data_IF_791619796523
#
_entry.id   IF_791619796523
#
_cell.length_a   1.000
_cell.length_b   1.000
_cell.length_c   1.000
_cell.angle_alpha   90.00
_cell.angle_beta   90.00
_cell.angle_gamma   90.00
#
_symmetry.space_group_name_H-M   'P 1'
#
loop_
_entity.id
_entity.type
_entity.pdbx_description
1 polymer ?
#
# COMPACT_ATOMS: atom_id res chain seq x y z
N UNK A 1 -23.49 12.81 -5.89
CA UNK A 1 -24.99 13.13 -6.00
C UNK A 1 -25.78 11.94 -5.59
N UNK A 2 -25.95 11.23 -4.10
CA UNK A 2 -27.12 10.55 -3.94
C UNK A 2 -28.29 10.95 -4.18
N UNK A 3 -28.98 9.90 -5.12
CA UNK A 3 -30.97 10.17 -5.19
C UNK A 3 -31.16 10.56 -4.20
N UNK A 4 -31.94 11.63 -4.14
CA UNK A 4 -32.85 11.66 -2.68
C UNK A 4 -34.26 10.81 -2.45
N UNK A 5 -34.56 10.10 -1.85
CA UNK A 5 -35.18 9.00 -1.23
C UNK A 5 -36.17 10.02 -1.41
N UNK A 6 -37.54 9.59 -2.36
CA UNK A 6 -38.62 9.96 -2.98
C UNK A 6 -40.26 9.40 -2.16
N UNK A 7 -40.02 7.77 -1.74
CA UNK A 7 -41.02 7.18 -1.52
C UNK A 7 -40.28 6.46 -0.07
N UNK A 8 -41.35 6.26 1.15
CA UNK A 8 -41.02 4.83 2.08
C UNK A 8 -39.69 3.90 1.53
N UNK A 9 -40.18 3.27 0.76
CA UNK A 9 -39.33 1.82 0.03
C UNK A 9 -38.17 2.11 0.20
N UNK A 10 -37.36 3.64 -0.61
CA UNK A 10 -36.69 4.14 -0.78
C UNK A 10 -35.77 4.62 0.43
N UNK A 11 -36.39 5.51 1.11
CA UNK A 11 -36.27 5.59 2.26
C UNK A 11 -35.74 4.72 3.13
N UNK A 12 -36.38 3.42 3.43
CA UNK A 12 -35.98 1.99 3.92
C UNK A 12 -34.66 1.23 3.42
N UNK A 13 -34.77 1.52 2.09
CA UNK A 13 -33.46 1.04 1.39
C UNK A 13 -32.28 2.03 1.57
N UNK A 14 -32.39 2.81 2.00
CA UNK A 14 -31.78 4.11 2.21
C UNK A 14 -31.02 3.43 3.31
N UNK A 15 -31.70 3.16 4.41
CA UNK A 15 -31.34 2.87 6.00
C UNK A 15 -30.51 1.64 5.93
N UNK A 16 -30.89 0.76 5.31
CA UNK A 16 -30.20 -0.21 5.36
C UNK A 16 -29.14 -0.01 4.62
N UNK A 17 -28.71 0.18 3.75
CA UNK A 17 -27.41 0.67 3.16
C UNK A 17 -26.41 1.78 3.78
N UNK A 18 -27.11 2.32 4.47
CA UNK A 18 -26.30 3.10 5.75
C UNK A 18 -25.71 1.65 6.92
N UNK A 19 -26.47 0.81 7.06
CA UNK A 19 -25.93 -0.40 8.32
C UNK A 19 -25.30 -0.97 7.22
N UNK A 20 -25.32 -1.61 6.07
CA UNK A 20 -24.60 -2.25 5.61
C UNK A 20 -23.32 -1.55 5.18
N UNK A 21 -23.64 -0.27 5.06
CA UNK A 21 -21.84 0.45 5.34
C UNK A 21 -21.28 0.66 6.30
N UNK A 22 -21.98 0.54 7.27
CA UNK A 22 -21.24 0.82 8.37
C UNK A 22 -20.73 -0.40 9.11
N UNK A 23 -20.94 -1.86 8.48
CA UNK A 23 -20.46 -2.92 8.75
C UNK A 23 -19.40 -3.21 8.15
N UNK A 24 -19.55 -2.85 6.68
CA UNK A 24 -18.66 -3.01 6.11
C UNK A 24 -17.82 -2.27 5.58
N UNK A 25 -17.01 -0.98 6.35
CA UNK A 25 -16.23 -0.10 6.85
C UNK A 25 -15.48 -1.09 7.68
N UNK A 26 -15.82 -2.31 8.30
CA UNK A 26 -14.27 -2.83 9.09
C UNK A 26 -13.67 -4.05 7.97
N UNK A 27 -14.46 -4.44 6.64
CA UNK A 27 -14.06 -5.18 6.07
C UNK A 27 -13.08 -4.70 5.37
N UNK A 28 -11.86 -5.15 4.93
CA UNK A 28 -10.63 -4.74 4.33
C UNK A 28 -11.00 -4.57 2.55
N UNK A 29 -10.90 -4.12 1.89
CA UNK A 29 -11.48 -3.99 0.26
C UNK A 29 -12.86 -3.45 -0.17
N UNK A 30 -13.47 -3.17 1.15
CA UNK A 30 -14.80 -3.20 0.93
C UNK A 30 -14.64 -1.42 0.13
N UNK A 31 -16.26 -1.41 -0.42
CA UNK A 31 -16.44 -0.06 -0.76
C UNK A 31 -16.58 0.91 -0.06
N UNK A 32 -17.15 0.73 1.81
CA UNK A 32 -17.52 1.47 2.58
C UNK A 32 -15.68 2.01 3.20
N UNK A 33 -14.65 0.61 3.19
CA UNK A 33 -13.33 1.40 3.93
C UNK A 33 -12.99 1.88 2.64
N UNK A 34 -13.16 1.59 1.37
CA UNK A 34 -12.16 3.03 0.13
C UNK A 34 -13.03 4.09 0.57
N UNK A 35 -14.25 4.57 0.80
CA UNK A 35 -15.28 5.61 1.36
C UNK A 35 -14.35 6.15 2.23
N UNK A 36 -14.18 5.69 3.60
CA UNK A 36 -13.46 6.11 4.39
C UNK A 36 -12.16 6.72 4.31
N UNK A 37 -11.17 5.84 3.36
CA UNK A 37 -10.07 6.62 3.29
C UNK A 37 -9.86 7.47 2.22
N UNK A 38 -10.81 7.86 1.41
CA UNK A 38 -11.35 9.19 0.44
C UNK A 38 -11.60 10.22 1.12
N UNK A 39 -12.41 10.56 2.59
CA UNK A 39 -12.56 10.99 3.25
C UNK A 39 -11.58 11.57 4.12
N UNK A 40 -10.76 10.49 4.46
CA UNK A 40 -9.25 10.79 5.10
C UNK A 40 -8.03 11.76 4.39
N UNK A 41 -8.28 11.45 2.98
CA UNK A 41 -7.03 12.14 2.40
C UNK A 41 -8.09 13.41 1.89
N UNK A 42 -9.13 13.58 1.35
CA UNK A 42 -9.60 14.91 1.81
C UNK A 42 -9.74 15.57 2.79
N UNK A 43 -9.71 15.02 4.33
CA UNK A 43 -9.15 15.63 5.95
C UNK A 43 -7.92 16.65 5.89
N UNK A 44 -6.76 15.14 5.02
CA UNK A 44 -5.55 15.95 5.01
C UNK A 44 -5.44 17.38 4.29
N UNK A 45 -6.40 17.17 3.06
CA UNK A 45 -5.96 17.94 1.89
C UNK A 45 -6.35 19.69 2.59
N UNK A 46 -7.93 19.06 3.33
CA UNK A 46 -8.31 20.70 4.00
C UNK A 46 -7.51 21.17 4.96
N UNK A 47 -6.86 20.35 5.60
CA UNK A 47 -6.29 20.95 6.91
C UNK A 47 -4.16 20.86 6.37
N UNK A 48 -3.94 20.03 5.55
CA UNK A 48 -2.31 20.22 5.41
C UNK A 48 -2.18 20.90 4.12
N UNK A 49 -3.40 20.95 3.24
CA UNK A 49 -2.69 21.55 1.19
C UNK A 49 -3.02 20.69 0.66
N UNK A 50 -2.88 20.85 -0.76
CA UNK A 50 -2.42 19.91 -1.42
C UNK A 50 -1.49 18.76 -1.30
N UNK A 51 -1.51 17.49 -2.42
CA UNK A 51 -0.60 16.94 -1.76
C UNK A 51 0.61 17.19 -2.84
N UNK A 52 1.93 17.51 -2.93
CA UNK A 52 3.07 17.90 -4.12
C UNK A 52 3.62 16.52 -4.54
N UNK A 53 3.33 15.00 -3.89
CA UNK A 53 3.88 14.10 -4.25
C UNK A 53 2.32 12.64 -4.51
N UNK A 54 1.75 12.28 -5.32
CA UNK A 54 1.70 11.25 -5.56
C UNK A 54 2.35 9.91 -6.33
N UNK A 55 2.48 8.91 -5.32
CA UNK A 55 3.57 7.65 -5.71
C UNK A 55 2.68 6.44 -5.30
N UNK A 56 2.45 5.49 -6.45
CA UNK A 56 2.09 4.53 -6.52
C UNK A 56 3.56 3.41 -6.53
N UNK A 57 3.51 2.31 -5.61
CA UNK A 57 4.55 1.57 -5.26
C UNK A 57 4.59 0.35 -5.66
N UNK A 58 4.76 -0.25 -7.09
CA UNK A 58 4.38 -2.05 -7.31
C UNK A 58 6.13 -2.67 -6.92
N UNK A 59 6.30 -3.32 -6.01
CA UNK A 59 7.33 -3.80 -6.05
C UNK A 59 7.30 -5.26 -5.80
N UNK A 60 7.52 -5.91 -7.23
CA UNK A 60 7.51 -7.37 -7.55
C UNK A 60 8.50 -8.02 -6.65
N UNK A 61 7.48 -8.87 -6.03
CA UNK A 61 8.11 -10.24 -5.14
C UNK A 61 9.15 -10.57 -5.64
N UNK A 62 9.04 -11.35 -7.04
CA UNK A 62 9.45 -12.41 -7.84
C UNK A 62 9.94 -11.94 -8.73
N UNK A 63 10.62 -10.75 -8.94
CA UNK A 63 11.40 -9.99 -9.24
C UNK A 63 12.57 -9.61 -8.20
N UNK A 64 12.68 -9.42 -7.15
CA UNK A 64 13.22 -8.65 -6.54
C UNK A 64 13.82 -9.53 -5.64
N UNK A 65 15.35 -9.46 -5.26
CA UNK A 65 16.25 -10.30 -4.86
C UNK A 65 16.13 -10.49 -2.92
N UNK A 66 15.81 -9.35 -2.41
CA UNK A 66 15.66 -8.90 -1.35
C UNK A 66 14.81 -10.33 -0.70
N UNK A 67 13.15 -10.83 -1.88
CA UNK A 67 12.20 -11.52 -1.22
C UNK A 67 12.69 -12.93 -1.36
N UNK A 68 13.75 -12.92 -2.02
CA UNK A 68 14.05 -14.46 -2.57
C UNK A 68 14.86 -14.52 -1.36
N UNK A 69 16.12 -14.18 -0.98
CA UNK A 69 16.72 -13.94 0.05
C UNK A 69 15.84 -14.21 1.87
N UNK A 70 15.16 -13.74 1.63
CA UNK A 70 14.19 -13.61 3.00
C UNK A 70 13.59 -14.81 2.72
N UNK A 71 13.78 -15.74 1.85
CA UNK A 71 12.50 -17.13 1.74
C UNK A 71 13.52 -17.83 2.19
N UNK A 72 14.75 -18.09 2.47
CA UNK A 72 15.89 -18.57 2.68
C UNK A 72 16.61 -18.88 1.63
N UNK A 73 16.94 -18.33 0.11
CA UNK A 73 17.83 -18.38 -0.89
C UNK A 73 19.02 -17.76 -0.73
N UNK A 74 19.85 -19.24 -1.20
CA UNK A 74 21.51 -18.33 -0.95
C UNK A 74 21.64 -17.75 -2.07
N UNK A 75 21.47 -16.20 -1.90
CA UNK A 75 21.88 -15.20 -2.76
C UNK A 75 22.78 -13.87 -1.60
N UNK A 76 24.19 -13.88 -2.74
CA UNK A 76 25.06 -13.03 -1.83
C UNK A 76 24.15 -11.67 -2.32
N UNK A 77 23.87 -10.44 -1.48
CA UNK A 77 23.20 -9.34 -1.87
C UNK A 77 24.09 -8.23 -1.96
N UNK A 78 25.48 -8.62 -1.64
CA UNK A 78 26.88 -7.88 -2.24
C UNK A 78 27.06 -7.77 -3.21
N UNK A 79 26.82 -9.00 -3.98
CA UNK A 79 27.33 -9.08 -5.39
C UNK A 79 26.18 -8.88 -6.19
N UNK A 80 25.76 -7.24 -6.19
CA UNK A 80 24.75 -6.58 -7.02
C UNK A 80 24.93 -7.16 -8.58
N UNK A 81 23.35 -7.44 -9.29
CA UNK A 81 23.57 -7.93 -10.54
C UNK A 81 23.96 -9.50 -11.13
N UNK A 82 25.00 -9.07 -10.50
CA UNK A 82 26.02 -10.10 -11.29
C UNK A 82 25.43 -11.57 -11.75
N UNK A 83 24.48 -12.02 -11.72
CA UNK A 83 23.71 -13.36 -12.32
C UNK A 83 21.91 -13.24 -12.28
N UNK A 84 21.99 -12.23 -13.03
CA UNK A 84 20.27 -11.98 -13.60
C UNK A 84 20.00 -13.44 -14.60
N UNK A 85 19.89 -14.57 -14.28
CA UNK A 85 18.97 -15.56 -15.61
C UNK A 85 18.10 -14.91 -15.67
N UNK A 86 18.18 -14.28 -17.07
CA UNK A 86 16.64 -13.41 -17.30
C UNK A 86 15.49 -14.83 -17.60
N UNK A 87 14.22 -14.34 -17.48
CA UNK A 87 13.04 -15.32 -17.65
C UNK A 87 12.80 -16.82 -16.94
N UNK A 88 13.88 -17.15 -17.36
CA UNK A 88 13.66 -19.03 -16.62
C UNK A 88 13.79 -19.10 -15.24
N UNK A 89 14.14 -18.18 -14.42
CA UNK A 89 14.06 -17.66 -13.09
C UNK A 89 12.33 -17.57 -12.27
N UNK A 90 12.28 -16.74 -12.94
CA UNK A 90 11.10 -15.95 -12.96
C UNK A 90 9.89 -17.07 -12.01
N UNK A 91 9.47 -17.73 -12.71
CA UNK A 91 9.28 -19.60 -12.48
C UNK A 91 9.61 -19.88 -10.86
N UNK A 92 10.59 -20.32 -11.00
CA UNK A 92 11.32 -20.64 -9.61
C UNK A 92 11.29 -19.81 -8.54
N UNK A 93 11.16 -18.30 -8.74
CA UNK A 93 11.09 -17.34 -7.47
C UNK A 93 9.96 -17.07 -7.21
N UNK A 94 8.94 -17.15 -8.10
CA UNK A 94 7.68 -17.31 -7.86
C UNK A 94 6.85 -18.08 -7.31
N UNK A 95 7.60 -19.38 -7.52
CA UNK A 95 7.22 -20.94 -6.37
C UNK A 95 8.05 -20.99 -4.96
N UNK A 96 9.17 -19.69 -4.87
CA UNK A 96 9.71 -19.91 -3.92
C UNK A 96 8.75 -18.99 -3.36
N UNK A 97 8.06 -17.76 -3.47
CA UNK A 97 7.56 -16.80 -2.85
C UNK A 97 6.46 -17.54 -1.86
N UNK A 98 5.56 -18.04 -3.23
CA UNK A 98 4.47 -18.86 -3.33
C UNK A 98 4.76 -20.04 -2.02
N UNK A 99 5.53 -20.80 -1.78
CA UNK A 99 5.98 -21.56 -0.58
C UNK A 99 6.13 -20.96 0.49
N UNK A 100 6.44 -19.63 0.85
CA UNK A 100 6.83 -19.08 1.82
C UNK A 100 6.16 -17.33 1.71
N UNK A 101 5.29 -16.87 1.21
CA UNK A 101 4.03 -15.54 1.46
C UNK A 101 4.57 -14.75 2.31
N UNK A 102 5.41 -14.95 3.74
CA UNK A 102 5.93 -14.11 4.86
C UNK A 102 6.95 -13.44 3.72
N UNK A 103 7.97 -14.23 3.57
CA UNK A 103 8.75 -13.40 2.63
C UNK A 103 8.86 -12.21 1.88
N UNK A 104 7.51 -12.16 0.88
CA UNK A 104 7.12 -11.82 0.03
C UNK A 104 6.81 -10.45 0.98
N UNK A 105 5.94 -10.42 2.35
CA UNK A 105 5.54 -9.49 2.73
C UNK A 105 6.15 -8.90 4.16
N UNK A 106 7.77 -9.25 3.92
CA UNK A 106 8.73 -9.00 4.56
C UNK A 106 9.23 -8.08 3.87
N UNK A 107 9.62 -8.17 2.72
CA UNK A 107 10.54 -7.38 1.34
C UNK A 107 9.34 -6.00 1.36
N UNK A 108 8.53 -6.48 1.47
CA UNK A 108 7.64 -5.22 0.62
C UNK A 108 7.59 -4.28 1.68
N UNK A 109 7.69 -4.83 3.03
CA UNK A 109 7.69 -4.09 4.17
C UNK A 109 8.87 -3.47 4.31
N UNK A 110 9.94 -4.06 3.98
CA UNK A 110 11.06 -3.21 4.07
C UNK A 110 11.29 -2.07 3.01
N UNK A 111 10.89 -2.66 1.75
CA UNK A 111 10.67 -1.47 0.58
C UNK A 111 10.13 -0.09 0.85
N UNK A 112 8.91 -0.68 1.83
CA UNK A 112 7.97 0.97 2.16
C UNK A 112 8.90 1.59 3.40
N UNK A 113 9.15 0.42 4.03
CA UNK A 113 10.25 1.10 5.41
C UNK A 113 11.32 2.43 4.99
N UNK A 114 12.20 1.13 3.85
CA UNK A 114 12.99 2.15 3.13
C UNK A 114 12.55 3.49 2.52
N UNK A 115 11.48 3.63 2.09
CA UNK A 115 10.86 4.59 1.15
C UNK A 115 10.43 5.56 2.44
N UNK A 116 9.81 5.35 3.01
CA UNK A 116 9.38 6.55 4.58
C UNK A 116 10.79 6.97 5.38
N UNK A 117 11.38 6.24 5.49
CA UNK A 117 12.60 6.18 6.53
C UNK A 117 13.75 7.55 5.48
N UNK A 118 13.81 6.69 4.40
CA UNK A 118 15.85 6.88 3.95
C UNK A 118 14.87 8.29 2.63
N UNK A 119 14.05 7.80 1.65
CA UNK A 119 13.60 8.50 1.16
C UNK A 119 12.77 9.80 0.96
N UNK A 120 11.44 10.04 2.02
CA UNK A 120 10.71 10.46 2.56
C UNK A 120 11.42 11.70 3.19
N UNK A 121 11.93 10.02 4.69
CA UNK A 121 12.69 10.95 5.49
C UNK A 121 11.76 11.15 6.86
N UNK A 122 10.48 10.94 6.86
CA UNK A 122 9.01 11.33 7.28
C UNK A 122 9.06 10.59 8.94
N UNK A 123 10.13 9.37 9.59
CA UNK A 123 10.20 9.18 10.63
C UNK A 123 12.04 9.66 11.35
N UNK A 124 12.17 10.36 10.57
CA UNK A 124 13.29 11.25 11.21
C UNK A 124 13.16 12.08 12.11
N UNK A 125 14.06 12.71 12.83
CA UNK A 125 13.81 14.04 13.85
C UNK A 125 13.82 15.26 13.09
N UNK A 126 14.34 15.77 12.45
CA UNK A 126 13.78 16.80 11.18
C UNK A 126 12.77 16.62 9.88
N UNK A 127 12.46 15.23 9.84
CA UNK A 127 11.32 14.98 8.69
C UNK A 127 12.10 15.40 7.33
N UNK A 128 13.10 15.34 7.15
CA UNK A 128 13.62 15.85 5.65
C UNK A 128 14.12 14.93 5.22
N UNK A 129 13.26 14.79 3.52
CA UNK A 129 14.14 13.74 2.78
C UNK A 129 14.86 14.10 1.43
N UNK A 130 14.74 13.65 0.27
CA UNK A 130 15.10 13.98 -0.97
C UNK A 130 14.00 14.99 -1.43
N UNK A 131 13.20 14.71 -0.86
CA UNK A 131 11.71 16.43 -1.57
C UNK A 131 11.16 17.10 -0.63
N UNK A 132 12.27 17.30 -0.14
CA UNK A 132 12.17 18.30 1.16
C UNK A 132 11.62 17.78 3.32
N UNK A 133 11.07 18.77 3.68
CA UNK A 133 10.35 18.77 4.76
C UNK A 133 9.26 18.11 4.26
N UNK A 134 8.49 16.42 5.03
CA UNK A 134 7.41 15.98 4.83
C UNK A 134 6.57 16.54 5.89
N UNK A 135 5.55 16.85 5.83
CA UNK A 135 4.81 17.81 6.12
C UNK A 135 3.31 16.18 7.39
N UNK A 136 3.42 15.88 5.81
CA UNK A 136 2.11 14.72 6.31
C UNK A 136 2.58 13.53 5.36
N UNK A 137 2.36 12.25 5.12
CA UNK A 137 1.80 11.36 4.24
C UNK A 137 0.53 10.51 4.69
N UNK A 138 0.03 9.98 3.57
CA UNK A 138 -1.30 9.41 3.44
C UNK A 138 -0.73 7.93 2.52
N UNK A 139 -1.03 6.46 3.47
CA UNK A 139 -0.39 5.43 2.60
C UNK A 139 -1.25 4.21 2.67
N UNK A 140 -1.59 3.82 1.66
CA UNK A 140 -2.33 2.62 1.20
C UNK A 140 -1.64 1.43 0.73
N UNK A 141 -2.41 0.17 1.17
CA UNK A 141 -1.78 -1.11 0.41
C UNK A 141 -3.04 -1.65 0.14
N UNK A 142 -3.11 -2.55 -1.38
CA UNK A 142 -3.92 -2.75 -1.85
C UNK A 142 -4.15 -4.41 -1.47
#
# INVERSE_FOLDING_TARGET
PYAQSQNESEQAAVDIMKYVNFISSHISGSRAEIKCMREEIRAIIRSRGLPHLFVTIDPADFFNPIAQFLAGKDINLDEFFHRLHANSESFFRGKTIAKNPVAGAKAFKLLINGFLDILLGYNRPDKVGIFGQVNSYYGVVE
#
